data_IF_648428508787
#
_entry.id   IF_648428508787
#
_cell.length_a   1.000
_cell.length_b   1.000
_cell.length_c   1.000
_cell.angle_alpha   90.00
_cell.angle_beta   90.00
_cell.angle_gamma   90.00
#
_symmetry.space_group_name_H-M   'P 1'
#
loop_
_entity.id
_entity.type
_entity.pdbx_description
1 polymer ?
#
# COMPACT_ATOMS: atom_id res chain seq x y z
N UNK A 1 46.79 -17.64 -4.82
CA UNK A 1 47.04 -16.69 -4.62
C UNK A 1 46.10 -16.12 -6.43
N UNK A 2 45.12 -15.30 -5.97
CA UNK A 2 44.33 -15.23 -6.77
C UNK A 2 45.23 -14.73 -8.33
N UNK A 3 45.40 -14.94 -9.30
CA UNK A 3 46.03 -14.15 -10.69
C UNK A 3 45.46 -13.08 -11.01
N UNK A 4 46.16 -11.97 -11.78
CA UNK A 4 46.02 -10.13 -11.82
C UNK A 4 44.34 -10.16 -12.58
N UNK A 5 44.32 -11.25 -13.97
CA UNK A 5 42.69 -11.42 -14.61
C UNK A 5 41.83 -11.37 -13.67
N UNK A 6 42.05 -12.58 -12.91
CA UNK A 6 40.68 -12.56 -11.85
C UNK A 6 40.33 -11.33 -11.47
N UNK A 7 41.47 -10.51 -10.54
CA UNK A 7 40.99 -9.39 -9.88
C UNK A 7 40.20 -8.58 -10.78
N UNK A 8 40.90 -8.31 -11.96
CA UNK A 8 40.18 -7.45 -12.92
C UNK A 8 38.69 -7.75 -13.38
N UNK A 9 38.41 -9.16 -13.47
CA UNK A 9 37.12 -9.68 -13.55
C UNK A 9 36.13 -9.28 -12.67
N UNK A 10 36.41 -9.46 -11.28
CA UNK A 10 36.05 -9.68 -9.86
C UNK A 10 35.36 -7.94 -10.13
N UNK A 11 36.44 -6.87 -10.10
CA UNK A 11 36.58 -5.26 -10.00
C UNK A 11 35.40 -5.02 -11.11
N UNK A 12 35.60 -5.93 -12.04
CA UNK A 12 34.44 -5.92 -13.77
C UNK A 12 32.61 -5.88 -13.02
N UNK A 13 32.66 -7.20 -12.68
CA UNK A 13 31.38 -7.35 -11.97
C UNK A 13 30.76 -6.43 -10.51
N UNK A 14 31.77 -6.34 -9.84
CA UNK A 14 31.41 -5.20 -8.70
C UNK A 14 30.82 -4.03 -9.40
N UNK A 15 31.21 -3.53 -10.20
CA UNK A 15 31.09 -2.34 -10.78
C UNK A 15 29.81 -2.36 -11.68
N UNK A 16 29.44 -3.42 -12.06
CA UNK A 16 28.34 -3.37 -12.92
C UNK A 16 27.28 -3.83 -11.98
N UNK A 17 27.11 -4.69 -11.12
CA UNK A 17 26.48 -5.06 -9.67
C UNK A 17 26.13 -3.26 -9.04
N UNK A 18 26.86 -2.59 -8.39
CA UNK A 18 26.62 -1.58 -8.14
C UNK A 18 25.64 -0.83 -8.97
N UNK A 19 26.09 0.06 -10.03
CA UNK A 19 25.56 0.42 -11.01
C UNK A 19 23.90 -0.08 -11.41
N UNK A 20 23.85 -1.32 -11.56
CA UNK A 20 22.24 -1.66 -11.52
C UNK A 20 21.35 -1.71 -10.14
N UNK A 21 22.46 -1.74 -9.16
CA UNK A 21 21.63 -1.43 -7.48
C UNK A 21 21.21 0.34 -7.80
N UNK A 22 22.23 0.94 -8.13
CA UNK A 22 22.11 2.08 -7.82
C UNK A 22 21.25 2.72 -9.16
N UNK A 23 21.14 2.16 -10.32
CA UNK A 23 19.67 2.92 -11.25
C UNK A 23 18.58 2.50 -10.63
N UNK A 24 18.47 0.82 -10.30
CA UNK A 24 16.99 0.20 -9.09
C UNK A 24 16.94 1.37 -8.33
N UNK A 25 17.72 1.67 -7.47
CA UNK A 25 17.27 2.50 -6.26
C UNK A 25 16.53 3.90 -6.55
N UNK A 26 17.35 4.21 -7.95
CA UNK A 26 16.96 6.06 -8.69
C UNK A 26 15.54 5.78 -8.95
N UNK A 27 15.30 4.98 -9.79
CA UNK A 27 13.74 4.20 -9.94
C UNK A 27 12.72 4.08 -9.20
N UNK A 28 13.05 3.07 -8.58
CA UNK A 28 12.12 3.15 -7.02
C UNK A 28 11.79 4.72 -6.32
N UNK A 29 12.77 5.16 -6.12
CA UNK A 29 12.30 6.48 -5.68
C UNK A 29 11.98 7.72 -6.47
N UNK A 30 12.08 7.32 -7.43
CA UNK A 30 11.37 8.58 -8.26
C UNK A 30 9.89 7.82 -8.36
N UNK A 31 9.14 6.81 -8.32
CA UNK A 31 8.19 5.91 -8.38
C UNK A 31 7.49 6.08 -7.12
N UNK A 32 8.32 6.26 -6.00
CA UNK A 32 7.94 6.32 -4.70
C UNK A 32 6.91 7.98 -4.62
N UNK A 33 8.01 8.94 -5.34
CA UNK A 33 7.50 10.33 -5.04
C UNK A 33 6.39 10.94 -6.38
N UNK A 34 6.30 10.34 -7.28
CA UNK A 34 5.28 9.92 -8.27
C UNK A 34 4.03 9.90 -7.56
N UNK A 35 4.17 8.35 -6.56
CA UNK A 35 2.86 7.86 -6.07
C UNK A 35 2.41 8.80 -4.79
N UNK A 36 3.08 9.36 -4.11
CA UNK A 36 3.22 10.55 -2.93
C UNK A 36 2.24 11.49 -3.51
N UNK A 37 2.93 12.41 -4.59
CA UNK A 37 1.95 13.47 -5.52
C UNK A 37 0.67 13.21 -5.75
N UNK A 38 0.74 11.92 -6.40
CA UNK A 38 -0.85 11.47 -6.72
C UNK A 38 -1.66 10.83 -5.27
N UNK A 39 -0.98 11.02 -3.87
CA UNK A 39 -1.81 10.99 -3.21
C UNK A 39 -2.45 11.81 -2.30
N UNK A 40 -1.30 12.62 -2.60
CA UNK A 40 -1.76 14.45 -2.10
C UNK A 40 -2.71 15.00 -3.05
N UNK A 41 -2.54 14.88 -4.42
CA UNK A 41 -3.46 15.27 -5.24
C UNK A 41 -5.53 15.13 -4.91
N UNK A 42 -5.37 13.55 -4.37
CA UNK A 42 -6.17 13.12 -4.14
C UNK A 42 -6.90 13.95 -2.42
N UNK A 43 -5.95 13.95 -1.57
CA UNK A 43 -6.57 14.49 -0.29
C UNK A 43 -6.78 15.84 -0.75
N UNK A 44 -6.44 16.76 -1.66
CA UNK A 44 -6.62 17.75 -1.99
C UNK A 44 -7.89 17.71 -2.71
N UNK A 45 -8.43 17.15 -2.96
CA UNK A 45 -10.11 16.27 -3.64
C UNK A 45 -9.43 16.93 -5.32
N UNK A 46 -8.21 17.39 -6.17
CA UNK A 46 -8.52 17.27 -7.45
C UNK A 46 -8.34 15.95 -8.41
N UNK A 47 -7.86 14.72 -7.62
CA UNK A 47 -8.43 13.63 -8.40
C UNK A 47 -9.02 12.45 -7.97
N UNK A 48 -9.67 11.83 -8.53
CA UNK A 48 -10.60 10.70 -8.02
C UNK A 48 -9.61 9.58 -7.99
N UNK A 49 -10.84 8.59 -6.29
CA UNK A 49 -9.68 6.93 -6.62
C UNK A 49 -11.12 5.88 -7.16
N UNK A 50 -10.58 5.07 -8.23
CA UNK A 50 -11.59 3.95 -8.20
C UNK A 50 -11.53 2.94 -7.48
N UNK A 51 -13.03 2.52 -7.62
CA UNK A 51 -13.11 1.16 -7.28
C UNK A 51 -13.18 0.07 -7.55
N UNK A 52 -12.80 -1.23 -7.91
CA UNK A 52 -12.71 -2.51 -8.76
C UNK A 52 -13.76 -2.14 -9.81
N UNK A 53 -15.05 -2.28 -9.33
CA UNK A 53 -16.16 -1.71 -10.24
C UNK A 53 -16.05 -0.69 -11.28
N UNK A 54 -14.83 -0.12 -11.21
CA UNK A 54 -14.79 1.07 -12.04
C UNK A 54 -15.57 2.60 -11.49
N UNK A 55 -16.25 2.63 -10.61
CA UNK A 55 -17.07 4.14 -10.21
C UNK A 55 -15.76 4.69 -9.66
N UNK A 56 -15.75 5.60 -9.24
CA UNK A 56 -14.31 6.62 -8.74
C UNK A 56 -15.28 8.00 -7.51
N UNK A 57 -14.45 8.44 -6.95
CA UNK A 57 -15.14 8.70 -5.87
C UNK A 57 -13.63 9.90 -5.29
N UNK A 58 -13.94 11.05 -4.96
CA UNK A 58 -13.48 12.08 -4.35
C UNK A 58 -13.47 11.55 -3.24
N UNK A 59 -12.83 12.21 -2.09
CA UNK A 59 -11.87 12.20 -0.76
C UNK A 59 -13.43 12.75 -0.18
N UNK A 60 -14.44 13.68 -0.36
CA UNK A 60 -15.72 14.05 0.24
C UNK A 60 -17.00 13.13 -0.33
N UNK A 61 -16.79 12.30 -1.17
CA UNK A 61 -17.90 11.32 -1.94
C UNK A 61 -17.71 10.02 -0.96
N UNK A 62 -16.29 9.60 -0.50
CA UNK A 62 -16.39 8.60 0.69
C UNK A 62 -16.87 9.00 1.85
N UNK A 63 -15.98 10.19 2.42
CA UNK A 63 -15.95 10.78 4.01
C UNK A 63 -17.09 11.69 4.28
N UNK A 64 -18.17 12.34 2.99
CA UNK A 64 -18.84 13.35 3.05
C UNK A 64 -17.93 14.96 3.03
N UNK A 65 -18.73 15.86 3.19
CA UNK A 65 -18.40 17.11 3.27
C UNK A 65 -17.32 17.99 4.32
N UNK A 66 -17.33 17.11 5.29
CA UNK A 66 -16.01 17.41 6.58
C UNK A 66 -15.39 16.29 6.90
N UNK A 67 -14.13 16.90 6.33
CA UNK A 67 -12.64 15.69 6.02
C UNK A 67 -11.86 16.31 7.21
N UNK A 68 -12.14 17.23 7.61
CA UNK A 68 -11.26 17.78 8.63
C UNK A 68 -10.74 17.09 9.87
N UNK A 69 -11.37 15.92 10.27
CA UNK A 69 -11.06 14.82 11.25
C UNK A 69 -10.47 13.36 10.64
N UNK A 70 -10.09 13.41 9.48
CA UNK A 70 -9.98 12.22 8.46
C UNK A 70 -8.26 12.06 8.83
N UNK A 71 -8.15 11.21 9.86
CA UNK A 71 -6.50 10.58 9.54
C UNK A 71 -5.72 9.83 8.53
N UNK A 72 -4.99 10.45 8.47
CA UNK A 72 -4.10 9.60 7.04
C UNK A 72 -2.52 9.19 7.57
N UNK A 73 -2.22 8.01 7.00
CA UNK A 73 -0.63 7.59 7.06
C UNK A 73 -0.06 6.75 5.45
N UNK A 74 1.19 6.53 5.75
CA UNK A 74 1.67 5.67 4.50
C UNK A 74 2.07 4.40 5.37
N UNK A 75 1.59 3.10 4.12
CA UNK A 75 2.37 1.94 5.16
C UNK A 75 2.72 1.02 3.68
N UNK A 76 3.39 0.05 3.65
CA UNK A 76 3.59 -1.16 2.79
C UNK A 76 3.09 -2.08 2.80
N UNK A 77 1.69 -1.63 2.97
CA UNK A 77 0.56 -3.14 3.35
C UNK A 77 0.47 -4.16 2.74
N UNK A 78 1.33 -4.43 1.04
CA UNK A 78 1.13 -5.64 0.57
C UNK A 78 2.69 -6.07 0.28
N UNK A 79 3.29 -5.74 1.01
CA UNK A 79 5.11 -5.80 0.94
C UNK A 79 5.97 -5.78 -0.53
N UNK A 80 5.72 -4.80 -1.24
CA UNK A 80 5.87 -4.76 -2.62
C UNK A 80 6.95 -3.67 -2.79
N UNK A 81 6.78 -2.82 -1.70
CA UNK A 81 8.11 -1.90 -1.40
C UNK A 81 7.75 -0.24 -1.88
N UNK A 82 6.43 -0.51 -2.01
CA UNK A 82 5.72 0.84 -2.09
C UNK A 82 4.79 1.16 -1.20
N UNK A 83 4.69 2.59 -0.69
CA UNK A 83 3.59 2.70 0.28
C UNK A 83 2.20 2.94 -0.27
N UNK A 84 1.42 2.49 0.10
CA UNK A 84 -0.28 2.73 0.09
C UNK A 84 -0.42 4.00 1.04
N UNK A 85 -1.41 5.04 0.59
CA UNK A 85 -2.39 5.65 1.52
C UNK A 85 -3.01 5.31 2.07
N UNK A 86 -3.46 5.01 3.76
CA UNK A 86 -4.24 4.87 4.85
C UNK A 86 -5.11 6.02 4.77
N UNK A 87 -6.44 6.01 5.19
CA UNK A 87 -7.63 7.10 5.24
C UNK A 87 -8.36 6.19 6.58
N UNK A 88 -8.20 6.91 7.94
CA UNK A 88 -9.56 6.69 8.49
C UNK A 88 -10.51 8.18 8.60
N UNK A 89 -11.88 7.81 9.07
CA UNK A 89 -12.85 8.33 9.87
C UNK A 89 -13.87 7.83 10.38
N UNK A 90 -14.15 6.77 10.94
CA UNK A 90 -15.25 5.65 11.01
C UNK A 90 -15.37 4.75 10.02
N UNK A 91 -14.81 4.86 9.07
CA UNK A 91 -14.47 3.91 7.77
C UNK A 91 -13.32 3.92 7.53
N UNK A 92 -12.80 2.86 7.09
CA UNK A 92 -11.24 2.89 6.54
C UNK A 92 -10.85 2.42 5.47
N UNK A 93 -9.89 3.21 4.56
CA UNK A 93 -9.95 2.95 3.25
C UNK A 93 -8.40 3.13 2.98
N UNK A 94 -7.61 1.69 2.13
CA UNK A 94 -6.75 1.81 1.86
C UNK A 94 -6.42 2.07 0.18
N UNK A 95 -5.74 2.98 -0.19
CA UNK A 95 -5.65 3.45 -1.86
C UNK A 95 -4.40 2.89 -2.06
N UNK A 96 -3.73 2.45 -3.32
CA UNK A 96 -2.70 1.90 -4.45
C UNK A 96 -2.83 2.90 -5.89
N UNK A 97 -1.53 3.81 -5.80
CA UNK A 97 -1.32 3.94 -7.18
C UNK A 97 -1.06 2.55 -7.76
N UNK A 98 -2.08 2.79 -9.20
CA UNK A 98 -1.58 1.33 -10.42
C UNK A 98 -1.81 2.15 -11.69
N UNK A 99 -0.50 2.06 -12.12
CA UNK A 99 -0.49 2.66 -13.99
C UNK A 99 -1.03 4.10 -13.64
N UNK A 100 -0.85 4.95 -13.05
CA UNK A 100 -1.30 6.49 -12.86
C UNK A 100 -2.62 6.61 -12.48
N UNK A 101 -3.05 5.86 -11.93
CA UNK A 101 -4.62 5.67 -11.38
C UNK A 101 -4.52 5.46 -9.97
N UNK A 102 -5.59 6.41 -9.25
CA UNK A 102 -6.08 5.72 -7.58
C UNK A 102 -7.10 4.84 -7.34
N UNK A 103 -6.67 3.19 -6.88
CA UNK A 103 -7.80 2.41 -6.93
C UNK A 103 -7.51 2.05 -5.49
N UNK A 104 -8.54 1.94 -4.93
CA UNK A 104 -9.25 1.28 -3.46
C UNK A 104 -9.05 0.11 -2.90
N UNK A 105 -8.02 -0.09 -2.95
CA UNK A 105 -7.82 -1.52 -2.11
C UNK A 105 -8.49 -2.23 -1.48
N UNK A 106 -9.13 -1.73 -0.30
CA UNK A 106 -9.48 -1.55 0.75
C UNK A 106 -10.83 -0.73 1.60
N UNK A 107 -11.70 -1.59 2.27
CA UNK A 107 -12.83 -0.87 2.70
C UNK A 107 -13.04 -1.40 3.83
N UNK A 108 -13.14 -0.83 5.01
CA UNK A 108 -13.22 -1.65 6.29
C UNK A 108 -14.00 -0.57 7.44
N UNK A 109 -13.93 -0.76 9.14
CA UNK A 109 -14.07 -0.25 9.67
C UNK A 109 -12.86 0.39 10.59
N UNK A 110 -12.94 1.83 10.71
CA UNK A 110 -11.74 2.33 11.60
C UNK A 110 -11.75 1.94 12.69
N UNK A 111 -12.46 1.58 13.51
CA UNK A 111 -13.06 1.22 15.01
C UNK A 111 -11.54 -0.39 14.86
N UNK A 112 -12.32 -1.37 14.30
CA UNK A 112 -11.87 -2.69 14.16
C UNK A 112 -10.54 -3.21 13.24
N UNK A 113 -10.39 -2.55 12.72
CA UNK A 113 -9.05 -2.82 11.47
C UNK A 113 -8.25 -2.35 11.56
N UNK A 114 -6.76 -3.26 11.98
CA UNK A 114 -5.61 -2.51 11.73
C UNK A 114 -4.69 -3.32 11.10
N UNK A 115 -4.24 -2.46 10.44
CA UNK A 115 -3.13 -2.85 9.57
C UNK A 115 -2.03 -3.53 10.22
N UNK A 116 -1.59 -4.80 9.56
CA UNK A 116 -0.16 -5.36 10.38
C UNK A 116 0.87 -5.95 9.02
N UNK A 117 1.64 -4.78 8.64
CA UNK A 117 2.53 -4.51 7.67
C UNK A 117 3.56 -6.37 7.41
N UNK A 118 3.91 -6.47 8.82
CA UNK A 118 4.82 -7.36 8.74
C UNK A 118 4.36 -8.72 8.74
N UNK A 119 2.76 -8.80 8.19
CA UNK A 119 2.34 -9.89 7.80
C UNK A 119 1.26 -9.52 6.18
N UNK A 120 1.58 -8.48 5.89
CA UNK A 120 1.21 -7.66 4.34
C UNK A 120 -0.32 -7.78 4.66
N UNK A 121 -0.97 -7.32 5.58
CA UNK A 121 -2.13 -7.47 6.04
C UNK A 121 -2.92 -6.86 6.65
N UNK A 122 -4.32 -6.81 7.27
CA UNK A 122 -5.54 -6.26 7.79
C UNK A 122 -5.69 -7.35 8.67
N UNK A 123 -5.93 -7.09 10.05
CA UNK A 123 -6.59 -7.82 11.39
C UNK A 123 -7.69 -7.55 12.02
N UNK A 124 -8.62 -7.94 11.43
CA UNK A 124 -10.04 -7.08 11.71
C UNK A 124 -10.69 -7.92 12.56
N UNK A 125 -11.41 -7.50 13.43
CA UNK A 125 -12.49 -8.08 14.15
C UNK A 125 -13.89 -8.07 13.87
N UNK A 126 -14.68 -9.20 14.04
CA UNK A 126 -16.09 -9.46 13.96
C UNK A 126 -16.95 -9.46 14.70
N UNK A 127 -18.09 -8.67 15.26
CA UNK A 127 -18.84 -9.45 16.28
C UNK A 127 -19.95 -10.60 15.61
N UNK A 128 -19.65 -11.93 16.05
CA UNK A 128 -20.29 -12.47 15.19
C UNK A 128 -22.31 -12.46 15.96
N UNK A 129 -22.85 -12.75 15.08
CA UNK A 129 -24.71 -12.16 15.85
C UNK A 129 -25.24 -13.29 16.42
N UNK A 130 -24.42 -13.85 17.13
CA UNK A 130 -24.40 -14.93 18.65
C UNK A 130 -23.88 -14.22 19.77
N UNK A 131 -24.22 -14.58 20.95
CA UNK A 131 -23.10 -14.18 21.85
C UNK A 131 -22.32 -14.45 22.46
N UNK A 132 -21.56 -15.31 21.47
CA UNK A 132 -19.83 -15.81 21.99
C UNK A 132 -19.66 -16.21 20.60
N UNK A 133 -18.93 -15.63 19.73
CA UNK A 133 -18.88 -15.87 18.46
C UNK A 133 -18.03 -14.52 18.19
N UNK A 134 -17.19 -13.99 19.10
CA UNK A 134 -15.87 -13.16 18.55
C UNK A 134 -14.75 -13.66 17.69
N UNK A 135 -14.36 -13.68 16.69
CA UNK A 135 -13.71 -13.62 15.86
C UNK A 135 -12.56 -13.23 15.52
N UNK A 136 -11.47 -13.24 15.35
CA UNK A 136 -10.33 -12.37 14.63
C UNK A 136 -10.69 -12.93 12.89
N UNK A 137 -10.19 -12.26 12.15
CA UNK A 137 -10.23 -12.42 10.47
C UNK A 137 -8.41 -11.59 10.22
N UNK A 138 -8.76 -12.21 9.21
CA UNK A 138 -6.83 -11.52 8.60
C UNK A 138 -6.78 -11.50 7.00
N UNK A 139 -6.98 -9.98 6.24
CA UNK A 139 -6.99 -10.16 5.42
C UNK A 139 -5.98 -10.15 4.52
N UNK A 140 -5.10 -10.97 4.21
CA UNK A 140 -3.68 -10.51 3.33
C UNK A 140 -3.86 -9.65 2.06
N UNK A 141 -2.66 -9.05 2.15
CA UNK A 141 -2.76 -8.35 0.31
C UNK A 141 -1.36 -9.33 -0.19
N UNK A 142 -1.99 -9.72 -1.65
CA UNK A 142 -0.61 -10.31 -2.50
C UNK A 142 0.00 -8.22 -3.46
N UNK A 143 1.12 -8.66 -3.59
CA UNK A 143 1.98 -8.02 -4.16
C UNK A 143 1.36 -7.15 -5.36
N UNK A 144 0.43 -7.73 -6.30
CA UNK A 144 -0.53 -7.29 -7.59
C UNK A 144 -2.08 -6.66 -6.63
N UNK A 145 -2.26 -7.05 -5.73
CA UNK A 145 -3.11 -6.22 -4.41
C UNK A 145 -4.51 -7.06 -4.42
N UNK A 146 -4.19 -8.40 -4.96
CA UNK A 146 -5.35 -9.07 -4.81
C UNK A 146 -5.66 -9.38 -2.76
N UNK A 147 -6.81 -9.22 -2.64
CA UNK A 147 -7.17 -10.19 -1.26
C UNK A 147 -7.25 -11.27 -0.96
N UNK A 148 -6.63 -11.56 0.04
CA UNK A 148 -6.94 -13.52 0.68
C UNK A 148 -7.52 -13.23 1.90
N UNK A 149 -8.80 -13.70 2.20
CA UNK A 149 -9.11 -13.70 3.23
C UNK A 149 -8.96 -15.06 4.08
N UNK A 150 -8.75 -15.53 5.17
CA UNK A 150 -8.75 -16.60 6.13
C UNK A 150 -9.05 -16.47 7.37
N UNK A 151 -9.47 -17.38 8.12
CA UNK A 151 -8.95 -17.94 9.61
C UNK A 151 -7.74 -17.40 10.37
N UNK A 152 -7.88 -16.82 11.79
CA UNK A 152 -6.44 -16.59 11.67
C UNK A 152 -6.18 -18.46 12.71
#
# INVERSE_FOLDING_TARGET
MMGMRAKKICMAMLLIVGGIVAVFLAHRKVAEKITEEEYQRFLDGEVPAMKENGKTYFLEDLFGEDVSDVETFLSDIDGDGVKELHIRNGIYYILKEKKGKLTILYEGTAIYDEPVEAMSGILYYREGGAPYNEAYYFTRFEKDGTMVEGPI
#
